data_IF_002221605160
#
_entry.id   IF_002221605160
#
_cell.length_a   1.000
_cell.length_b   1.000
_cell.length_c   1.000
_cell.angle_alpha   90.00
_cell.angle_beta   90.00
_cell.angle_gamma   90.00
#
_symmetry.space_group_name_H-M   'P 1'
#
loop_
_entity.id
_entity.type
_entity.pdbx_description
1 polymer ?
#
# COMPACT_ATOMS: atom_id res chain seq x y z
N UNK A 1 -4.23 21.68 6.46
CA UNK A 1 -3.67 20.33 7.68
C UNK A 1 -3.83 18.95 6.83
N UNK A 2 -3.55 17.99 6.76
CA UNK A 2 -3.84 17.02 6.42
C UNK A 2 -4.88 16.26 7.32
N UNK A 3 -6.03 15.64 6.53
CA UNK A 3 -7.09 15.10 7.86
C UNK A 3 -6.41 13.88 8.34
N UNK A 4 -6.30 13.25 9.40
CA UNK A 4 -5.80 12.03 9.72
C UNK A 4 -7.29 11.10 10.29
N UNK A 5 -6.16 9.85 10.47
CA UNK A 5 -7.35 8.65 10.86
C UNK A 5 -7.81 9.05 12.12
N UNK A 6 -7.57 9.64 13.00
CA UNK A 6 -8.06 9.88 14.10
C UNK A 6 -9.13 10.65 14.18
N UNK A 7 -9.02 12.61 13.54
CA UNK A 7 -9.97 12.52 12.92
C UNK A 7 -10.94 12.25 12.43
N UNK A 8 -10.88 11.43 11.53
CA UNK A 8 -12.27 10.87 10.75
C UNK A 8 -12.64 9.86 11.77
N UNK A 9 -12.28 9.05 12.52
CA UNK A 9 -12.84 8.08 13.49
C UNK A 9 -13.70 8.63 14.66
N UNK A 10 -13.47 10.12 14.89
CA UNK A 10 -13.73 11.06 16.07
C UNK A 10 -14.73 11.79 15.42
N UNK A 11 -15.13 12.17 13.65
CA UNK A 11 -16.06 12.32 13.40
C UNK A 11 -17.28 11.21 12.91
N UNK A 12 -16.61 9.62 13.20
CA UNK A 12 -17.87 8.61 12.72
C UNK A 12 -17.65 8.08 11.39
N UNK A 13 -17.24 7.18 11.20
CA UNK A 13 -17.47 6.17 10.05
C UNK A 13 -18.92 5.62 9.31
N UNK A 14 -19.05 5.62 8.26
CA UNK A 14 -19.87 5.52 7.71
C UNK A 14 -19.84 3.74 7.48
N UNK A 15 -18.71 2.97 7.56
CA UNK A 15 -18.26 1.70 7.34
C UNK A 15 -17.03 1.03 7.83
N UNK A 16 -16.60 0.81 8.79
CA UNK A 16 -15.64 -0.28 9.42
C UNK A 16 -15.70 -1.40 9.21
N UNK A 17 -14.23 -2.42 9.04
CA UNK A 17 -14.30 -3.68 8.73
C UNK A 17 -12.99 -4.04 9.08
N UNK A 18 -12.70 -5.49 9.54
CA UNK A 18 -11.42 -5.77 9.97
C UNK A 18 -11.28 -6.40 7.99
N UNK A 19 -10.10 -5.93 7.66
CA UNK A 19 -8.86 -6.74 6.61
C UNK A 19 -8.22 -7.30 6.57
N UNK A 20 -7.47 -7.93 5.70
CA UNK A 20 -6.38 -8.48 5.54
C UNK A 20 -5.81 -9.94 6.35
N UNK A 21 -5.21 -10.01 6.94
CA UNK A 21 -4.36 -11.55 6.87
C UNK A 21 -6.34 -12.18 8.05
N UNK A 22 -6.77 -10.83 9.06
CA UNK A 22 -8.01 -11.48 9.83
C UNK A 22 -9.38 -11.61 9.16
N UNK A 23 -9.44 -10.82 7.95
CA UNK A 23 -10.74 -10.98 7.16
C UNK A 23 -10.72 -12.55 6.20
N UNK A 24 -9.84 -12.66 5.77
CA UNK A 24 -9.26 -14.46 4.91
C UNK A 24 -8.82 -15.75 6.32
N UNK A 25 -8.87 -15.49 7.22
CA UNK A 25 -8.43 -16.01 8.34
C UNK A 25 -7.31 -17.48 8.38
N UNK A 26 -6.28 -16.19 7.49
CA UNK A 26 -4.83 -16.60 7.42
C UNK A 26 -3.63 -15.59 8.83
N UNK A 27 -4.43 -15.48 9.84
CA UNK A 27 -3.59 -14.70 10.70
C UNK A 27 -3.06 -15.63 11.80
N UNK A 28 -1.88 -15.22 11.79
CA UNK A 28 -1.54 -16.30 13.40
C UNK A 28 -1.93 -15.64 14.46
N UNK A 29 -2.20 -16.42 15.78
CA UNK A 29 -2.35 -15.84 16.68
C UNK A 29 -1.59 -15.13 17.78
N UNK A 30 -1.97 -13.96 18.42
CA UNK A 30 -0.81 -13.40 18.85
C UNK A 30 0.32 -12.81 17.94
N UNK A 31 0.43 -12.66 17.01
CA UNK A 31 1.95 -12.47 16.01
C UNK A 31 1.11 -11.79 14.91
N UNK A 32 -0.01 -11.85 14.79
CA UNK A 32 -0.79 -10.92 13.72
C UNK A 32 -1.10 -9.70 13.88
N UNK A 33 -0.52 -8.85 13.49
CA UNK A 33 -1.84 -7.33 13.17
C UNK A 33 -3.12 -7.14 13.06
N UNK A 34 -3.93 -6.45 13.17
CA UNK A 34 -5.45 -6.07 12.77
C UNK A 34 -5.33 -5.14 12.17
N UNK A 35 -5.76 -5.89 10.55
CA UNK A 35 -5.64 -4.69 9.73
C UNK A 35 -7.14 -3.92 9.98
N UNK A 36 -7.57 -2.79 9.58
CA UNK A 36 -8.42 -2.11 9.12
C UNK A 36 -8.90 -1.49 8.14
N UNK A 37 -10.06 -1.70 7.78
CA UNK A 37 -10.32 -0.55 6.47
C UNK A 37 -11.99 -0.09 6.83
N UNK A 38 -12.39 1.31 6.25
CA UNK A 38 -13.51 1.40 5.91
C UNK A 38 -14.03 2.54 5.02
N UNK A 39 -14.93 3.45 5.28
CA UNK A 39 -15.88 4.49 4.31
C UNK A 39 -16.18 5.11 5.26
N UNK A 40 -15.61 6.69 4.96
CA UNK A 40 -16.19 7.74 5.65
C UNK A 40 -16.80 8.67 4.48
N UNK A 41 -17.71 9.18 5.12
CA UNK A 41 -18.80 10.53 4.11
C UNK A 41 -17.50 12.03 4.74
N UNK A 42 -17.40 12.48 3.76
CA UNK A 42 -17.16 14.10 4.06
C UNK A 42 -17.69 14.78 4.33
N UNK A 43 -18.06 15.76 4.77
CA UNK A 43 -19.13 17.25 5.05
C UNK A 43 -18.60 17.66 3.79
N UNK A 44 -20.29 18.54 3.62
CA UNK A 44 -20.70 19.36 2.81
C UNK A 44 -19.69 20.74 2.46
N UNK A 45 -19.36 21.11 3.78
CA UNK A 45 -17.90 21.83 2.73
C UNK A 45 -16.76 21.44 2.47
N UNK A 46 -15.75 20.41 2.55
CA UNK A 46 -14.94 20.06 2.18
C UNK A 46 -15.87 19.38 0.68
N UNK A 47 -16.58 18.77 0.70
CA UNK A 47 -17.08 18.54 -0.97
C UNK A 47 -17.76 19.35 -1.86
N UNK A 48 -17.62 21.06 -1.32
CA UNK A 48 -18.52 22.13 -2.19
C UNK A 48 -17.35 22.93 -2.19
N UNK A 49 -16.43 22.71 -1.38
CA UNK A 49 -15.38 23.76 -1.19
C UNK A 49 -13.86 23.59 -1.88
N UNK A 50 -12.93 24.55 -1.89
CA UNK A 50 -11.98 24.39 -2.65
C UNK A 50 -11.01 23.41 -2.43
N UNK A 51 -10.67 22.43 -3.24
CA UNK A 51 -9.91 20.77 -2.91
C UNK A 51 -8.84 21.00 -2.18
N UNK A 52 -8.20 21.81 -1.50
CA UNK A 52 -6.92 22.14 -0.78
C UNK A 52 -6.95 20.89 0.63
N UNK A 53 -8.26 20.75 1.10
CA UNK A 53 -8.91 19.93 2.22
C UNK A 53 -9.25 18.66 2.00
N UNK A 54 -9.62 18.05 0.64
CA UNK A 54 -10.15 16.85 0.33
C UNK A 54 -9.08 15.63 0.11
N UNK A 55 -9.26 14.94 1.04
CA UNK A 55 -8.49 13.35 1.00
C UNK A 55 -9.31 12.89 0.32
N UNK A 56 -9.55 11.48 -0.42
CA UNK A 56 -9.93 10.50 -1.14
C UNK A 56 -9.76 9.39 -0.31
N UNK A 57 -8.68 9.53 0.25
CA UNK A 57 -8.23 7.99 0.79
C UNK A 57 -7.24 8.76 2.29
N UNK A 58 -7.28 8.18 3.59
CA UNK A 58 -6.82 8.58 4.39
C UNK A 58 -5.89 6.99 4.75
N UNK A 59 -4.84 7.41 5.49
CA UNK A 59 -3.66 5.61 5.47
C UNK A 59 -3.36 6.16 6.98
N UNK A 60 -2.93 5.66 7.97
CA UNK A 60 -2.38 5.61 9.05
C UNK A 60 -0.63 5.69 8.38
N UNK A 61 0.39 5.67 9.10
CA UNK A 61 1.88 5.68 8.87
C UNK A 61 2.23 4.24 8.85
N UNK A 62 1.55 3.22 9.26
CA UNK A 62 1.77 1.95 9.06
C UNK A 62 1.00 1.47 7.88
N UNK A 63 0.23 2.21 7.21
CA UNK A 63 -0.81 1.43 6.00
C UNK A 63 -1.43 0.07 6.55
N UNK A 64 -1.47 0.01 8.49
CA UNK A 64 -2.66 -0.64 8.87
C UNK A 64 -4.53 -0.63 8.73
N UNK A 65 -3.91 0.89 8.75
CA UNK A 65 -5.83 1.47 8.94
C UNK A 65 -5.94 2.40 7.17
N UNK A 66 -6.94 2.23 6.47
CA UNK A 66 -7.48 2.86 5.04
C UNK A 66 -9.05 3.01 5.21
N UNK A 67 -9.43 4.24 5.21
CA UNK A 67 -10.58 4.71 4.80
C UNK A 67 -10.19 5.79 3.73
N UNK A 68 -11.48 5.41 2.77
CA UNK A 68 -11.73 5.86 2.10
C UNK A 68 -12.83 7.03 1.98
N UNK A 69 -12.97 7.93 0.93
CA UNK A 69 -14.26 8.67 0.95
C UNK A 69 -15.07 8.11 0.20
N UNK A 70 -16.63 8.28 0.74
CA UNK A 70 -17.14 7.35 -0.72
C UNK A 70 -17.40 7.51 -1.80
N UNK A 71 -17.43 8.99 -2.32
CA UNK A 71 -17.42 8.68 -3.42
C UNK A 71 -16.22 8.14 -3.98
N UNK A 72 -15.02 8.40 -3.51
CA UNK A 72 -13.68 7.60 -3.99
C UNK A 72 -14.04 6.18 -3.32
N UNK A 73 -14.89 5.52 -2.86
CA UNK A 73 -14.62 4.44 -2.79
C UNK A 73 -15.77 3.90 -3.59
N UNK A 74 -16.73 3.90 -4.22
CA UNK A 74 -17.64 3.98 -5.25
C UNK A 74 -16.57 3.94 -6.51
N UNK A 75 -16.06 4.70 -6.68
CA UNK A 75 -15.56 5.35 -8.14
C UNK A 75 -14.38 3.83 -8.24
N UNK A 76 -13.76 3.64 -6.86
CA UNK A 76 -12.94 2.21 -7.47
C UNK A 76 -13.54 1.42 -7.24
N UNK A 77 -14.83 1.01 -7.00
CA UNK A 77 -15.95 -0.26 -7.08
C UNK A 77 -16.15 -0.28 -8.45
N UNK A 78 -16.60 0.96 -9.10
CA UNK A 78 -16.58 0.69 -10.69
C UNK A 78 -15.54 0.50 -11.31
N UNK A 79 -13.99 0.75 -10.67
CA UNK A 79 -13.13 0.17 -11.71
C UNK A 79 -12.66 -1.40 -11.09
N UNK A 80 -13.28 -1.59 -10.70
CA UNK A 80 -13.23 -3.24 -9.90
C UNK A 80 -11.77 -3.17 -9.00
N UNK A 81 -12.17 -2.43 -8.54
CA UNK A 81 -10.65 -2.42 -7.73
C UNK A 81 -10.95 -3.84 -6.37
N UNK A 82 -9.48 -4.14 -6.41
CA UNK A 82 -9.49 -5.47 -5.47
C UNK A 82 -9.82 -5.06 -4.17
N UNK A 83 -9.37 -3.75 -3.74
CA UNK A 83 -9.06 -3.53 -2.33
C UNK A 83 -10.39 -3.42 -2.10
N UNK A 84 -11.26 -2.79 -3.01
CA UNK A 84 -12.53 -1.88 -2.56
C UNK A 84 -13.88 -2.84 -3.04
N UNK A 85 -13.67 -3.94 -3.88
CA UNK A 85 -14.40 -5.09 -4.03
C UNK A 85 -14.64 -6.08 -2.44
N UNK A 86 -12.89 -6.29 -2.09
CA UNK A 86 -13.07 -6.66 -0.85
C UNK A 86 -13.78 -6.34 0.22
N UNK A 87 -13.74 -4.75 0.69
CA UNK A 87 -14.55 -4.12 1.71
C UNK A 87 -16.36 -4.61 1.15
N UNK A 88 -16.49 -4.34 0.02
CA UNK A 88 -17.71 -4.74 -0.72
C UNK A 88 -18.54 -6.10 -0.03
N UNK A 89 -17.72 -7.12 -0.15
CA UNK A 89 -18.02 -8.43 0.28
C UNK A 89 -17.53 -8.42 1.31
N UNK A 90 -16.99 -7.77 2.56
CA UNK A 90 -16.64 -8.57 3.77
C UNK A 90 -17.70 -8.87 4.77
N UNK A 91 -17.45 -10.09 5.01
CA UNK A 91 -18.86 -10.81 6.33
C UNK A 91 -18.85 -9.74 7.12
N UNK A 92 -20.29 -10.25 7.63
CA UNK A 92 -21.08 -9.47 8.69
C UNK A 92 -20.45 -9.84 10.17
N UNK A 93 -19.67 -10.88 9.84
CA UNK A 93 -19.07 -10.74 11.38
C UNK A 93 -17.72 -10.34 11.85
N UNK A 94 -16.78 -9.77 10.48
CA UNK A 94 -15.91 -8.68 9.98
C UNK A 94 -16.28 -7.37 10.89
N UNK A 95 -17.52 -6.91 10.12
CA UNK A 95 -17.72 -5.56 10.27
C UNK A 95 -17.53 -5.23 11.78
N UNK A 96 -16.92 -3.99 11.83
CA UNK A 96 -16.76 -3.50 13.27
C UNK A 96 -17.91 -2.15 13.49
N UNK A 97 -19.22 -1.94 14.58
CA UNK A 97 -20.02 -1.30 14.02
C UNK A 97 -21.64 -1.24 13.75
N UNK A 98 -22.06 -0.01 13.59
CA UNK A 98 -23.36 0.61 12.28
C UNK A 98 -22.68 0.81 11.16
N UNK A 99 -23.68 -0.07 10.56
CA UNK A 99 -23.12 0.51 8.72
C UNK A 99 -24.31 1.84 8.67
N UNK A 100 -23.57 2.95 7.96
CA UNK A 100 -24.60 3.78 7.03
C UNK A 100 -25.43 3.62 5.84
N UNK A 101 -26.82 3.92 6.53
CA UNK A 101 -27.88 3.27 5.35
C UNK A 101 -27.47 3.09 3.85
N UNK A 102 -26.17 4.81 3.19
CA UNK A 102 -25.98 5.16 2.13
C UNK A 102 -24.87 3.42 1.93
N UNK A 103 -24.26 3.42 2.81
CA UNK A 103 -22.92 2.15 2.47
C UNK A 103 -23.70 0.57 2.03
N UNK A 104 -25.05 0.51 3.25
CA UNK A 104 -25.62 -0.83 3.30
C UNK A 104 -26.88 -0.67 2.06
N UNK A 105 -27.19 0.15 1.10
CA UNK A 105 -27.90 0.36 0.21
C UNK A 105 -26.72 -0.07 -1.16
N UNK A 106 -25.39 -0.07 -0.88
CA UNK A 106 -24.25 -0.28 -2.36
C UNK A 106 -24.02 -1.61 -1.94
N UNK A 107 -24.18 -1.89 -0.31
CA UNK A 107 -23.65 -3.55 -0.40
C UNK A 107 -24.87 -4.36 -0.56
N UNK A 108 -26.40 -4.00 -0.48
CA UNK A 108 -27.10 -4.88 -0.78
C UNK A 108 -27.56 -4.93 -2.03
N UNK A 109 -26.88 -4.06 -3.29
CA UNK A 109 -26.53 -4.28 -4.73
C UNK A 109 -25.65 -4.42 -5.03
N UNK A 110 -24.21 -5.11 -4.32
CA UNK A 110 -23.34 -5.50 -4.74
C UNK A 110 -22.88 -6.01 -5.54
N UNK A 111 -23.81 -6.84 -5.94
CA UNK A 111 -23.46 -7.71 -7.10
C UNK A 111 -23.43 -6.93 -8.76
N UNK A 112 -24.19 -5.45 -8.95
CA UNK A 112 -23.99 -4.71 -9.85
C UNK A 112 -22.67 -4.42 -10.21
N UNK A 113 -22.03 -4.38 -9.10
CA UNK A 113 -20.17 -4.32 -9.31
C UNK A 113 -19.23 -5.50 -9.37
N UNK A 114 -19.77 -6.77 -9.74
CA UNK A 114 -19.00 -7.65 -10.37
C UNK A 114 -19.59 -7.98 -11.86
N UNK A 115 -18.13 -6.77 -12.49
CA UNK A 115 -18.58 -6.97 -14.02
C UNK A 115 -17.53 -7.48 -14.36
N UNK A 116 -16.98 -7.75 -16.03
CA UNK A 116 -16.44 -8.22 -16.53
C UNK A 116 -15.08 -7.68 -16.21
N UNK A 117 -14.96 -6.43 -15.85
CA UNK A 117 -13.87 -5.56 -15.94
C UNK A 117 -12.88 -6.31 -14.44
N UNK A 118 -13.94 -7.00 -13.85
CA UNK A 118 -13.08 -7.79 -12.24
C UNK A 118 -12.41 -8.55 -12.86
N UNK A 119 -12.61 -9.31 -13.84
CA UNK A 119 -11.40 -10.83 -14.32
C UNK A 119 -10.43 -9.90 -14.62
N UNK A 120 -10.16 -8.84 -15.13
CA UNK A 120 -8.63 -8.18 -15.53
C UNK A 120 -8.16 -7.44 -14.47
N UNK A 121 -9.01 -6.62 -13.77
CA UNK A 121 -8.40 -6.09 -12.70
C UNK A 121 -7.87 -7.42 -11.49
N UNK A 122 -8.55 -8.17 -11.19
CA UNK A 122 -8.41 -9.45 -10.47
C UNK A 122 -7.24 -10.44 -10.99
N UNK A 123 -7.26 -10.53 -12.20
CA UNK A 123 -5.80 -11.28 -12.49
C UNK A 123 -4.65 -10.58 -12.69
N UNK A 124 -4.80 -9.85 -12.83
CA UNK A 124 -3.39 -8.42 -13.06
C UNK A 124 -3.05 -8.43 -11.57
N UNK A 125 -4.16 -7.81 -10.75
CA UNK A 125 -3.46 -8.02 -8.84
C UNK A 125 -2.66 -9.23 -8.66
N UNK A 126 -3.43 -10.22 -9.01
CA UNK A 126 -3.02 -11.64 -8.74
C UNK A 126 -1.50 -12.13 -9.30
N UNK A 127 -1.17 -11.75 -10.44
CA UNK A 127 -0.07 -11.43 -11.26
C UNK A 127 0.95 -10.75 -10.41
N UNK A 128 0.52 -9.78 -10.24
CA UNK A 128 1.57 -9.02 -9.49
C UNK A 128 1.89 -8.94 -7.93
N UNK A 129 0.87 -9.68 -7.60
CA UNK A 129 1.44 -10.29 -5.99
C UNK A 129 2.36 -11.71 -6.43
N UNK A 130 1.99 -12.42 -7.10
CA UNK A 130 2.69 -14.15 -7.55
C UNK A 130 4.30 -13.26 -7.53
N UNK A 131 4.45 -12.37 -8.89
CA UNK A 131 5.70 -12.02 -8.82
C UNK A 131 6.31 -11.10 -7.66
N UNK A 132 5.72 -10.49 -6.75
CA UNK A 132 6.30 -9.80 -5.35
C UNK A 132 6.78 -11.10 -4.57
N UNK A 133 5.72 -12.11 -4.51
CA UNK A 133 6.61 -13.58 -3.56
C UNK A 133 7.17 -13.91 -4.48
N UNK A 134 7.15 -14.29 -5.98
CA UNK A 134 8.60 -14.66 -6.56
C UNK A 134 10.25 -13.71 -6.36
N UNK A 135 9.63 -13.10 -6.30
CA UNK A 135 10.75 -12.13 -6.25
C UNK A 135 11.07 -12.18 -4.74
N UNK A 136 10.65 -11.81 -3.31
CA UNK A 136 10.96 -12.32 -2.02
C UNK A 136 11.45 -13.65 -2.10
N UNK A 137 11.00 -14.53 -2.66
CA UNK A 137 11.64 -15.82 -2.54
C UNK A 137 13.05 -16.04 -3.53
N UNK A 138 13.28 -15.38 -4.15
CA UNK A 138 14.88 -14.96 -5.11
C UNK A 138 15.63 -14.52 -3.75
N UNK A 139 15.16 -13.75 -2.35
CA UNK A 139 16.11 -13.14 -1.77
C UNK A 139 16.04 -14.52 -0.32
N UNK A 140 15.01 -14.96 -0.06
CA UNK A 140 15.20 -15.87 0.66
C UNK A 140 15.96 -17.13 0.36
N UNK A 141 15.90 -17.61 -1.10
CA UNK A 141 16.44 -18.36 -1.20
C UNK A 141 17.71 -18.32 -1.48
N UNK A 142 18.28 -17.43 -2.24
CA UNK A 142 19.66 -16.88 -2.23
C UNK A 142 19.91 -15.84 -1.34
N UNK A 143 20.54 -16.80 0.28
CA UNK A 143 20.87 -15.22 1.11
C UNK A 143 21.95 -14.79 0.57
N UNK A 144 21.93 -13.63 0.17
CA UNK A 144 23.02 -12.52 -0.33
C UNK A 144 23.73 -12.41 1.02
N UNK A 145 24.93 -13.47 0.86
CA UNK A 145 25.85 -13.59 2.05
C UNK A 145 27.12 -11.77 1.95
N UNK A 146 26.75 -11.50 0.93
CA UNK A 146 27.40 -9.93 1.25
C UNK A 146 26.10 -9.28 0.11
N UNK A 147 26.01 -8.06 0.84
CA UNK A 147 25.26 -7.13 -0.18
C UNK A 147 25.75 -6.29 -1.00
N UNK A 148 26.00 -6.51 -2.36
CA UNK A 148 26.52 -5.73 -2.83
C UNK A 148 26.06 -4.29 -2.95
N UNK A 149 26.91 -3.14 -2.78
CA UNK A 149 26.63 -1.63 -2.81
C UNK A 149 26.77 -1.08 -4.28
N UNK A 150 26.51 0.16 -4.24
CA UNK A 150 26.44 0.97 -5.39
C UNK A 150 28.30 0.71 -5.84
N UNK A 151 28.95 1.04 -5.37
CA UNK A 151 30.51 0.98 -5.14
C UNK A 151 30.91 -0.42 -5.97
N UNK A 152 30.41 -1.59 -5.34
CA UNK A 152 31.04 -2.68 -6.10
C UNK A 152 30.44 -2.43 -8.11
N UNK A 153 29.98 -1.70 -8.66
CA UNK A 153 29.69 -1.69 -10.21
C UNK A 153 30.33 -0.81 -10.30
N UNK A 154 30.87 0.48 -9.52
CA UNK A 154 32.31 1.46 -10.39
C UNK A 154 33.35 0.91 -10.00
N UNK A 155 33.79 1.78 -11.37
CA UNK A 155 35.32 1.45 -11.37
C UNK A 155 36.04 2.62 -12.58
N UNK A 156 37.21 2.66 -11.65
CA UNK A 156 37.87 3.90 -12.15
C UNK A 156 39.65 2.85 -13.18
N UNK A 157 39.99 4.14 -14.07
CA UNK A 157 41.29 4.01 -14.93
C UNK A 157 42.59 3.62 -13.83
N UNK A 158 42.95 2.29 -14.29
CA UNK A 158 44.30 2.35 -13.61
C UNK A 158 45.14 2.26 -14.93
N UNK A 159 46.10 2.74 -15.32
CA UNK A 159 46.96 2.94 -16.27
C UNK A 159 46.22 2.91 -17.75
N UNK A 160 46.21 1.85 -18.27
CA UNK A 160 45.41 1.19 -19.87
C UNK A 160 44.17 0.36 -19.24
N UNK A 161 44.22 -0.15 -18.35
CA UNK A 161 43.27 -0.92 -17.86
C UNK A 161 42.19 -0.11 -16.58
N UNK A 162 41.13 -1.02 -15.77
CA UNK A 162 40.49 -0.56 -14.92
C UNK A 162 40.50 -1.17 -13.79
N UNK A 163 40.51 -0.41 -12.57
CA UNK A 163 40.26 -0.66 -11.24
C UNK A 163 39.16 -0.63 -9.83
N UNK A 164 38.54 -1.55 -9.82
CA UNK A 164 37.47 -1.14 -8.93
C UNK A 164 37.43 -0.07 -7.72
N UNK A 165 36.54 1.04 -7.20
CA UNK A 165 36.05 1.89 -6.67
C UNK A 165 36.80 1.44 -5.74
N UNK A 166 36.42 0.39 -5.05
CA UNK A 166 36.63 0.30 -3.93
C UNK A 166 38.07 0.00 -3.24
N UNK A 167 38.76 -0.67 -4.39
CA UNK A 167 40.64 -1.02 -4.31
C UNK A 167 40.96 0.31 -4.07
N UNK A 168 40.22 1.50 -5.02
CA UNK A 168 41.13 2.56 -5.09
C UNK A 168 41.00 3.51 -3.99
N UNK A 169 39.73 3.39 -3.40
CA UNK A 169 39.32 3.77 -2.18
C UNK A 169 40.16 3.27 -0.82
N UNK A 170 40.75 2.14 -1.07
CA UNK A 170 41.60 1.35 0.00
C UNK A 170 43.08 1.92 0.00
N UNK A 171 43.38 1.99 -1.66
CA UNK A 171 44.99 2.35 -1.87
C UNK A 171 45.00 3.44 -1.31
N UNK A 172 44.29 4.61 -0.96
CA UNK A 172 44.40 6.29 -0.28
C UNK A 172 44.03 6.18 0.62
N UNK A 173 43.48 5.00 1.50
CA UNK A 173 43.31 5.20 2.96
C UNK A 173 41.50 5.65 3.11
N UNK A 174 40.96 5.95 1.80
CA UNK A 174 39.36 6.78 2.22
C UNK A 174 38.53 5.70 2.30
N UNK A 175 38.02 6.11 3.49
CA UNK A 175 36.72 5.27 3.96
C UNK A 175 35.61 5.65 2.78
N UNK A 176 35.11 4.57 2.75
CA UNK A 176 34.44 4.43 1.52
C UNK A 176 32.98 5.10 2.12
N UNK A 177 32.53 4.96 3.41
CA UNK A 177 31.56 6.10 4.24
C UNK A 177 31.32 7.41 4.21
N UNK A 178 32.32 7.84 3.82
CA UNK A 178 32.51 9.54 3.37
C UNK A 178 32.45 9.69 1.30
N UNK A 179 32.20 8.67 1.27
CA UNK A 179 31.98 8.85 -0.36
C UNK A 179 30.66 8.71 -0.38
N UNK A 180 30.36 9.84 -1.42
CA UNK A 180 28.73 10.00 -1.94
C UNK A 180 28.60 9.66 -3.79
N UNK A 181 27.73 9.23 -4.11
CA UNK A 181 27.47 9.48 -5.74
C UNK A 181 26.58 11.06 -5.77
N UNK A 182 27.25 12.04 -6.51
CA UNK A 182 26.95 13.03 -6.93
C UNK A 182 26.43 12.79 -8.86
N UNK A 183 25.22 13.13 -8.81
CA UNK A 183 24.65 13.30 -10.30
C UNK A 183 25.37 14.86 -10.65
N UNK A 184 26.13 14.32 -11.86
CA UNK A 184 26.84 15.68 -12.67
C UNK A 184 26.00 15.83 -13.57
N UNK A 185 25.40 17.27 -14.18
CA UNK A 185 24.19 17.12 -15.02
C UNK A 185 25.26 17.81 -16.33
#
# INVERSE_FOLDING_TARGET
>A
MATTVQEIEAKGLAYRYIRGSHLYGTNIEGVSDVDMGGVYIADNNTLLGLPENYEPQISDEKHDTTYYELGRWVELLMKANPNALESLFAPDDKIVGEIHPAVQLIRDNRDLFVTKECFNSLNGYAISQIKKHTGLNKKCVQPVLERKEVLDFCYTFKGQGSQSMKDFLAERGLDQKYCGLVNIP
#
